data_IF_845244455716
#
_entry.id   IF_845244455716
#
_cell.length_a   1.000
_cell.length_b   1.000
_cell.length_c   1.000
_cell.angle_alpha   90.00
_cell.angle_beta   90.00
_cell.angle_gamma   90.00
#
_symmetry.space_group_name_H-M   'P 1'
#
loop_
_entity.id
_entity.type
_entity.pdbx_description
1 polymer ?
#
# COMPACT_ATOMS: atom_id res chain seq x y z
N UNK A 1 47.37 14.22 -17.04
CA UNK A 1 46.79 14.96 -14.66
C UNK A 1 46.85 13.72 -14.36
N UNK A 2 46.31 12.47 -14.89
CA UNK A 2 46.44 11.17 -14.01
C UNK A 2 47.98 10.64 -13.19
N UNK A 3 48.78 10.65 -14.38
CA UNK A 3 50.28 10.30 -13.85
C UNK A 3 50.47 11.77 -12.68
N UNK A 4 50.50 12.70 -12.51
CA UNK A 4 50.97 13.87 -12.11
C UNK A 4 49.83 13.25 -10.42
N UNK A 5 48.85 13.29 -10.52
CA UNK A 5 48.20 12.51 -9.49
C UNK A 5 48.61 11.70 -8.86
N UNK A 6 48.79 10.53 -9.22
CA UNK A 6 49.46 9.44 -8.78
C UNK A 6 50.87 9.26 -8.04
N UNK A 7 51.57 10.43 -8.98
CA UNK A 7 52.50 10.87 -8.22
C UNK A 7 52.81 12.06 -7.08
N UNK A 8 51.37 12.53 -6.97
CA UNK A 8 51.42 13.80 -5.82
C UNK A 8 50.86 12.65 -4.92
N UNK A 9 50.23 11.81 -4.90
CA UNK A 9 49.55 10.64 -4.09
C UNK A 9 50.80 10.14 -2.93
N UNK A 10 51.70 9.22 -4.14
CA UNK A 10 52.67 8.52 -3.63
C UNK A 10 53.78 9.73 -2.87
N UNK A 11 54.05 11.02 -3.05
CA UNK A 11 54.77 11.96 -2.98
C UNK A 11 54.23 11.99 -1.51
N UNK A 12 53.18 12.66 -0.85
CA UNK A 12 51.76 12.68 0.16
C UNK A 12 52.23 11.19 1.19
N UNK A 13 52.61 10.22 0.82
CA UNK A 13 52.92 8.97 1.16
C UNK A 13 53.96 8.50 1.81
N UNK A 14 55.46 8.76 1.22
CA UNK A 14 56.59 9.04 1.28
C UNK A 14 57.20 9.74 2.53
N UNK A 15 56.30 11.08 1.74
CA UNK A 15 56.83 11.96 2.90
C UNK A 15 55.83 11.72 4.86
N UNK A 16 54.55 10.92 4.57
CA UNK A 16 54.03 10.68 5.74
C UNK A 16 54.86 9.81 6.37
N UNK A 17 55.61 8.68 5.24
CA UNK A 17 55.85 7.70 6.17
C UNK A 17 57.22 8.15 7.05
N UNK A 18 58.32 9.31 6.11
CA UNK A 18 59.22 9.64 6.87
C UNK A 18 58.84 10.51 8.17
N UNK A 19 57.69 11.45 8.36
CA UNK A 19 57.78 12.32 9.53
C UNK A 19 57.14 11.14 10.36
N UNK A 20 55.96 10.02 10.17
CA UNK A 20 55.63 9.22 10.97
C UNK A 20 56.98 8.18 11.81
N UNK A 21 58.06 7.90 10.75
CA UNK A 21 58.91 7.53 11.39
C UNK A 21 60.14 8.39 12.70
N UNK A 22 60.27 9.16 11.93
CA UNK A 22 60.78 10.24 12.90
C UNK A 22 59.90 10.81 14.36
N UNK A 23 58.77 10.47 13.86
CA UNK A 23 58.14 11.10 15.38
C UNK A 23 57.99 9.82 15.93
N UNK A 24 58.10 8.42 15.36
CA UNK A 24 58.26 7.39 16.25
C UNK A 24 59.60 6.99 16.93
N UNK A 25 60.76 7.92 16.32
CA UNK A 25 61.93 7.60 16.98
C UNK A 25 62.50 9.00 18.08
N UNK A 26 61.34 9.71 18.48
CA UNK A 26 61.55 11.37 19.16
C UNK A 26 60.86 10.64 20.27
N UNK A 27 60.02 9.35 20.62
CA UNK A 27 58.84 9.13 21.49
C UNK A 27 57.93 9.59 21.69
N UNK A 28 57.23 9.95 20.46
CA UNK A 28 56.55 11.30 20.21
C UNK A 28 54.98 10.88 20.53
N UNK A 29 55.55 8.91 19.03
CA UNK A 29 54.03 8.24 18.52
C UNK A 29 54.57 6.98 19.49
N UNK A 30 53.96 6.29 20.07
CA UNK A 30 53.47 5.02 20.62
C UNK A 30 53.53 4.19 19.20
N UNK A 31 54.14 2.81 19.07
CA UNK A 31 54.12 2.19 18.27
C UNK A 31 52.63 1.65 17.25
N UNK A 32 51.48 2.03 18.29
CA UNK A 32 49.98 1.62 17.96
C UNK A 32 49.77 2.96 17.44
N UNK A 33 50.08 3.90 17.64
CA UNK A 33 50.11 5.61 17.01
C UNK A 33 50.56 5.68 15.60
N UNK A 34 51.82 5.08 15.14
CA UNK A 34 52.23 4.89 13.82
C UNK A 34 51.39 4.06 13.41
N UNK A 35 50.92 3.44 13.46
CA UNK A 35 50.12 2.05 12.81
C UNK A 35 49.31 3.09 11.93
N UNK A 36 48.50 3.61 12.91
CA UNK A 36 47.39 4.40 12.86
C UNK A 36 47.57 5.26 11.84
N UNK A 37 48.10 6.35 11.98
CA UNK A 37 49.17 7.64 11.59
C UNK A 37 49.48 7.18 9.94
N UNK A 38 50.28 5.44 9.81
CA UNK A 38 50.63 5.57 8.63
C UNK A 38 48.91 4.98 7.55
N UNK A 39 48.30 4.42 8.38
CA UNK A 39 47.02 4.03 7.45
C UNK A 39 46.11 5.11 6.94
N UNK A 40 46.09 5.83 8.01
CA UNK A 40 45.19 7.37 7.49
C UNK A 40 46.08 7.84 6.49
N UNK A 41 47.33 8.39 6.39
CA UNK A 41 47.99 8.74 5.29
C UNK A 41 47.80 7.90 4.09
N UNK A 42 47.82 6.46 3.94
CA UNK A 42 47.71 5.38 3.23
C UNK A 42 46.34 5.75 2.13
N UNK A 43 45.40 5.59 2.74
CA UNK A 43 43.86 6.02 2.61
C UNK A 43 43.90 7.77 1.78
N UNK A 44 44.34 8.61 2.67
CA UNK A 44 44.78 10.05 1.94
C UNK A 44 45.37 9.77 0.92
N UNK A 45 46.55 9.28 0.46
CA UNK A 45 47.18 8.99 -0.63
C UNK A 45 46.48 8.02 -1.71
N UNK A 46 45.57 7.18 -1.01
CA UNK A 46 44.81 6.54 -2.34
C UNK A 46 43.65 7.69 -3.11
N UNK A 47 42.86 8.29 -2.13
CA UNK A 47 41.80 8.76 -2.52
C UNK A 47 42.45 10.28 -3.33
N UNK A 48 43.63 11.07 -3.45
CA UNK A 48 44.00 11.81 -4.25
C UNK A 48 44.80 10.75 -5.37
N UNK A 49 45.29 9.31 -5.43
CA UNK A 49 45.84 9.06 -6.39
C UNK A 49 44.46 8.72 -7.48
N UNK A 50 43.26 7.98 -6.82
CA UNK A 50 42.44 7.84 -7.60
C UNK A 50 40.78 8.44 -7.99
N UNK A 51 41.07 10.11 -7.07
CA UNK A 51 40.73 10.82 -7.62
C UNK A 51 40.05 11.32 -8.90
N UNK A 52 40.62 11.42 -9.94
CA UNK A 52 40.74 11.28 -11.39
C UNK A 52 39.42 10.06 -11.63
N UNK A 53 39.87 9.37 -11.31
CA UNK A 53 38.84 7.95 -11.82
C UNK A 53 37.35 8.36 -11.18
N UNK A 54 36.84 8.65 -9.69
CA UNK A 54 35.80 8.79 -9.39
C UNK A 54 35.13 10.09 -9.68
N UNK A 55 36.11 10.90 -10.52
CA UNK A 55 35.56 12.51 -11.44
C UNK A 55 35.11 11.86 -12.67
N UNK A 56 35.68 10.90 -13.66
CA UNK A 56 35.25 10.27 -14.67
C UNK A 56 34.11 9.55 -14.92
N UNK A 57 33.61 8.90 -13.94
CA UNK A 57 31.90 8.24 -13.90
C UNK A 57 30.98 9.57 -14.34
N UNK A 58 31.68 11.13 -13.98
CA UNK A 58 30.88 11.88 -14.49
C UNK A 58 31.49 13.00 -15.36
N UNK A 59 31.56 12.55 -16.38
CA UNK A 59 32.25 13.46 -17.66
C UNK A 59 31.50 13.38 -18.87
N UNK A 60 30.42 14.62 -18.57
CA UNK A 60 29.59 15.06 -20.19
C UNK A 60 29.02 13.70 -20.94
N UNK A 61 28.62 12.60 -20.45
CA UNK A 61 27.83 11.68 -21.41
C UNK A 61 27.27 10.73 -20.69
N UNK A 62 27.94 10.06 -19.64
CA UNK A 62 27.27 9.23 -18.28
C UNK A 62 25.96 9.70 -17.62
N UNK A 63 26.65 10.85 -17.05
CA UNK A 63 25.45 11.64 -16.02
C UNK A 63 24.14 11.57 -16.79
N UNK A 64 24.26 12.34 -17.69
CA UNK A 64 23.07 12.75 -18.62
C UNK A 64 22.33 11.18 -19.14
N UNK A 65 23.06 10.61 -19.43
CA UNK A 65 22.24 8.87 -19.63
C UNK A 65 22.24 8.37 -18.44
N UNK A 66 22.61 8.48 -17.12
CA UNK A 66 21.91 8.19 -15.89
C UNK A 66 20.73 8.74 -15.70
N UNK A 67 20.93 10.08 -15.94
CA UNK A 67 20.04 10.90 -15.23
C UNK A 67 18.36 10.42 -15.96
N UNK A 68 18.80 10.45 -17.66
CA UNK A 68 17.75 10.40 -18.64
C UNK A 68 16.76 8.54 -18.54
N UNK A 69 17.89 7.73 -17.88
CA UNK A 69 17.87 6.66 -17.44
C UNK A 69 16.98 6.19 -16.60
N UNK A 70 17.31 7.07 -15.44
CA UNK A 70 16.59 7.77 -14.23
C UNK A 70 14.83 7.79 -14.78
N UNK A 71 15.15 9.08 -15.32
CA UNK A 71 13.75 9.35 -15.71
C UNK A 71 12.86 8.94 -16.62
N UNK A 72 12.91 8.08 -17.15
CA UNK A 72 12.54 6.88 -17.86
C UNK A 72 12.27 6.00 -17.18
N UNK A 73 12.82 5.33 -16.05
CA UNK A 73 12.52 4.44 -14.52
C UNK A 73 11.48 5.09 -14.49
N UNK A 74 11.41 6.59 -13.96
CA UNK A 74 10.45 6.96 -12.83
C UNK A 74 9.29 6.72 -13.70
N UNK A 75 9.35 7.28 -15.06
CA UNK A 75 8.07 7.47 -15.99
C UNK A 75 7.49 6.28 -15.96
N UNK A 76 8.06 5.04 -16.42
CA UNK A 76 7.49 3.78 -16.47
C UNK A 76 7.06 3.44 -15.18
N UNK A 77 7.66 3.66 -13.91
CA UNK A 77 7.05 3.56 -12.81
C UNK A 77 5.96 3.78 -12.58
N UNK A 78 5.36 5.57 -12.78
CA UNK A 78 4.32 6.10 -12.94
C UNK A 78 3.55 5.55 -13.60
N UNK A 79 3.72 5.38 -15.39
CA UNK A 79 2.98 4.23 -16.23
C UNK A 79 2.36 3.01 -15.39
N UNK A 80 3.30 2.74 -15.08
CA UNK A 80 2.76 0.78 -14.47
C UNK A 80 2.30 1.12 -13.27
N UNK A 81 2.18 2.02 -12.24
CA UNK A 81 1.00 2.39 -11.32
C UNK A 81 -0.15 2.75 -11.83
N UNK A 82 -0.34 3.96 -12.77
CA UNK A 82 -1.84 4.10 -13.57
C UNK A 82 -2.28 3.30 -14.07
N UNK A 83 -1.29 1.83 -14.64
CA UNK A 83 -1.65 0.68 -15.33
C UNK A 83 -2.54 -0.31 -14.41
N UNK A 84 -1.78 -0.37 -13.37
CA UNK A 84 -2.70 -1.26 -12.11
C UNK A 84 -3.73 -0.96 -11.69
N UNK A 85 -3.42 0.69 -11.07
CA UNK A 85 -5.01 1.01 -10.75
C UNK A 85 -6.21 1.05 -11.56
N UNK A 86 -5.80 1.01 -13.21
CA UNK A 86 -7.03 0.43 -14.36
C UNK A 86 -6.99 -0.87 -13.63
N UNK A 87 -6.82 -1.92 -13.69
CA UNK A 87 -6.78 -3.42 -13.58
C UNK A 87 -7.74 -3.55 -12.53
N UNK A 88 -7.54 -2.63 -12.03
CA UNK A 88 -8.32 -2.86 -10.32
C UNK A 88 -9.40 -2.35 -10.47
N UNK A 89 -9.46 -0.97 -11.33
CA UNK A 89 -10.93 -0.69 -11.51
C UNK A 89 -11.61 -1.62 -12.27
N UNK A 90 -11.36 -2.08 -13.42
CA UNK A 90 -11.79 -3.05 -14.36
C UNK A 90 -12.14 -4.63 -13.65
N UNK A 91 -11.53 -4.71 -12.21
CA UNK A 91 -12.14 -6.11 -11.65
C UNK A 91 -13.13 -5.32 -10.81
N UNK A 92 -13.13 -4.23 -10.55
CA UNK A 92 -14.59 -3.95 -9.89
C UNK A 92 -15.41 -4.10 -10.22
N UNK A 93 -15.80 -3.74 -11.73
CA UNK A 93 -16.87 -3.68 -12.36
C UNK A 93 -17.29 -5.57 -13.63
N UNK A 94 -16.45 -6.27 -12.92
CA UNK A 94 -16.56 -7.23 -14.33
C UNK A 94 -16.85 -8.06 -13.20
N UNK A 95 -17.44 -8.38 -12.36
CA UNK A 95 -18.46 -9.17 -11.64
C UNK A 95 -19.31 -8.93 -10.85
N UNK A 96 -20.65 -9.41 -10.36
CA UNK A 96 -21.45 -8.99 -9.31
C UNK A 96 -20.95 -9.18 -7.84
N UNK A 97 -20.81 -7.80 -7.50
CA UNK A 97 -20.03 -7.53 -6.28
C UNK A 97 -20.77 -8.32 -4.97
N UNK A 98 -21.96 -8.56 -4.97
CA UNK A 98 -23.70 -8.67 -4.02
C UNK A 98 -24.04 -10.13 -4.70
N UNK A 99 -23.75 -11.18 -4.02
CA UNK A 99 -24.55 -12.19 -4.17
C UNK A 99 -26.29 -11.96 -4.17
N UNK A 100 -26.87 -12.17 -4.74
CA UNK A 100 -28.64 -12.50 -4.96
C UNK A 100 -29.29 -13.51 -4.61
N UNK A 101 -28.16 -14.48 -5.09
CA UNK A 101 -28.34 -16.43 -4.68
C UNK A 101 -28.46 -16.94 -3.37
N UNK A 102 -29.21 -16.74 -2.28
CA UNK A 102 -28.57 -17.13 -0.95
C UNK A 102 -29.40 -17.92 -0.24
N UNK A 103 -28.54 -18.92 -0.16
CA UNK A 103 -29.05 -19.85 1.63
C UNK A 103 -29.31 -19.11 2.57
N UNK A 104 -29.93 -19.03 3.44
CA UNK A 104 -30.11 -18.73 4.70
C UNK A 104 -29.02 -19.35 6.12
N UNK A 105 -28.07 -19.39 5.40
CA UNK A 105 -26.60 -19.91 6.22
C UNK A 105 -25.73 -18.87 6.75
N UNK A 106 -25.82 -19.30 7.86
CA UNK A 106 -25.10 -18.54 8.88
C UNK A 106 -23.22 -19.39 8.49
N UNK A 107 -22.58 -17.85 7.76
CA UNK A 107 -21.42 -17.91 7.09
C UNK A 107 -21.43 -17.48 5.53
N UNK A 108 -22.03 -17.69 4.91
CA UNK A 108 -22.60 -17.31 3.29
C UNK A 108 -21.86 -15.89 3.35
N UNK A 109 -21.24 -15.49 2.92
CA UNK A 109 -20.91 -13.70 3.11
C UNK A 109 -21.79 -13.23 1.41
N UNK A 110 -22.63 -12.18 1.52
CA UNK A 110 -23.46 -11.84 0.57
C UNK A 110 -22.15 -10.78 -0.34
N UNK A 111 -21.32 -10.13 0.15
CA UNK A 111 -20.35 -9.37 -0.17
C UNK A 111 -18.96 -10.31 -0.98
N UNK A 112 -19.20 -10.30 -2.25
CA UNK A 112 -18.08 -11.37 -3.11
C UNK A 112 -16.85 -10.66 -2.22
N UNK A 113 -15.95 -12.05 -2.47
CA UNK A 113 -14.42 -11.52 -1.78
C UNK A 113 -13.71 -10.94 -2.32
N UNK A 114 -14.21 -10.56 -4.08
CA UNK A 114 -13.41 -10.14 -4.85
C UNK A 114 -13.11 -8.25 -4.58
N UNK A 115 -14.25 -8.12 -3.98
CA UNK A 115 -14.42 -6.37 -3.54
C UNK A 115 -13.42 -6.89 -2.67
N UNK A 116 -12.94 -7.19 -1.60
CA UNK A 116 -11.89 -7.08 -0.05
C UNK A 116 -11.05 -7.00 -0.95
N UNK A 117 -10.31 -7.96 -1.99
CA UNK A 117 -9.44 -8.52 -2.71
C UNK A 117 -9.14 -7.14 -2.75
N UNK A 118 -9.61 -6.55 -3.78
CA UNK A 118 -9.05 -5.33 -4.95
C UNK A 118 -9.09 -4.05 -3.76
N UNK A 119 -10.16 -3.96 -2.65
CA UNK A 119 -9.36 -2.99 -1.94
C UNK A 119 -8.13 -3.24 -0.82
N UNK A 120 -7.46 -4.57 -0.54
CA UNK A 120 -6.99 -4.86 0.26
C UNK A 120 -4.88 -4.61 -0.65
N UNK A 121 -5.69 -4.97 -2.31
CA UNK A 121 -5.00 -5.04 -2.97
C UNK A 121 -4.61 -3.60 -3.10
N UNK A 122 -5.74 -2.76 -3.54
CA UNK A 122 -5.18 -0.84 -3.71
C UNK A 122 -4.89 -0.12 -2.61
N UNK A 123 -4.73 -0.91 -0.92
CA UNK A 123 -4.16 -0.18 0.07
C UNK A 123 -2.70 -0.87 0.02
N UNK A 124 -2.41 -2.32 -0.38
CA UNK A 124 -1.11 -2.43 -0.81
C UNK A 124 -0.12 -1.79 -1.52
N UNK A 125 -0.65 -1.23 -2.53
CA UNK A 125 -0.33 -0.66 -3.87
C UNK A 125 0.05 0.87 -3.49
N UNK A 126 -1.10 1.21 -2.99
CA UNK A 126 -0.94 2.76 -2.71
C UNK A 126 -2.10 3.43 -4.01
N UNK A 127 -2.99 2.76 -4.15
CA UNK A 127 -3.78 3.43 -5.35
C UNK A 127 -5.23 3.51 -5.03
N UNK A 128 -5.65 3.46 -3.41
CA UNK A 128 -6.69 3.84 -3.05
C UNK A 128 -6.61 5.44 -3.31
N UNK A 129 -6.21 6.21 -3.38
CA UNK A 129 -6.97 7.71 -4.12
C UNK A 129 -6.91 7.72 -5.27
N UNK A 130 -6.18 6.94 -6.51
CA UNK A 130 -7.13 7.01 -7.73
C UNK A 130 -8.78 6.29 -7.75
N UNK A 131 -8.28 5.06 -6.83
CA UNK A 131 -9.71 4.32 -7.01
C UNK A 131 -10.81 4.68 -6.10
N UNK A 132 -10.62 5.65 -4.99
CA UNK A 132 -11.70 6.37 -4.12
C UNK A 132 -13.04 6.65 -5.22
N UNK A 133 -13.08 7.49 -6.02
CA UNK A 133 -14.13 7.96 -6.75
C UNK A 133 -15.08 6.32 -7.22
N UNK A 134 -14.22 5.04 -7.89
CA UNK A 134 -15.36 3.71 -8.17
C UNK A 134 -15.43 3.37 -7.21
N UNK A 135 -14.86 3.18 -5.99
CA UNK A 135 -14.89 2.56 -4.72
C UNK A 135 -16.07 3.10 -3.81
N UNK A 136 -16.12 4.58 -3.72
CA UNK A 136 -17.36 4.98 -3.50
C UNK A 136 -18.69 4.88 -4.03
N UNK A 137 -18.85 4.75 -5.67
CA UNK A 137 -19.84 4.32 -6.69
C UNK A 137 -20.57 2.88 -6.25
N UNK A 138 -18.91 1.61 -6.49
CA UNK A 138 -19.18 0.71 -5.62
C UNK A 138 -20.12 0.40 -4.12
N UNK A 139 -19.52 0.89 -3.43
CA UNK A 139 -20.72 1.20 -1.97
C UNK A 139 -21.59 1.30 -2.16
N UNK A 140 -22.37 2.75 -2.85
CA UNK A 140 -23.25 3.08 -3.35
C UNK A 140 -24.09 2.27 -3.89
N UNK A 141 -23.62 1.64 -4.49
CA UNK A 141 -24.76 -0.07 -4.81
C UNK A 141 -25.16 -0.91 -4.88
N UNK A 142 -23.84 -0.95 -3.84
CA UNK A 142 -23.97 -2.17 -3.23
C UNK A 142 -24.66 -2.74 -1.06
N UNK A 143 -24.73 -0.83 -1.04
CA UNK A 143 -25.44 -0.97 0.31
C UNK A 143 -27.12 -1.08 0.08
N UNK A 144 -27.99 -0.28 -1.08
CA UNK A 144 -28.97 -0.72 -1.22
C UNK A 144 -29.26 -2.15 -1.04
N UNK A 145 -28.28 -3.17 -2.72
CA UNK A 145 -28.19 -4.41 -2.56
C UNK A 145 -28.34 -5.55 -1.15
N UNK A 146 -27.62 -5.20 -0.83
CA UNK A 146 -27.15 -5.91 0.72
C UNK A 146 -28.37 -6.12 1.48
N UNK A 147 -28.79 -4.52 1.49
CA UNK A 147 -30.13 -4.54 2.29
C UNK A 147 -31.50 -4.86 1.48
N UNK A 148 -32.25 -4.83 0.55
CA UNK A 148 -32.66 -6.10 -0.46
C UNK A 148 -32.50 -7.53 0.18
N UNK A 149 -31.13 -7.95 0.15
CA UNK A 149 -30.78 -9.17 0.31
C UNK A 149 -31.28 -9.45 2.01
N UNK A 150 -30.91 -8.87 2.69
CA UNK A 150 -31.92 -8.62 4.53
C UNK A 150 -32.59 -9.14 4.31
N UNK A 151 -33.75 -7.95 3.66
CA UNK A 151 -35.51 -8.23 3.92
C UNK A 151 -36.14 -9.02 2.71
N UNK A 152 -35.48 -9.85 1.85
CA UNK A 152 -35.40 -9.86 0.74
C UNK A 152 -36.82 -9.54 0.00
N UNK A 153 -36.47 -9.92 -1.19
CA UNK A 153 -37.56 -9.09 -2.28
C UNK A 153 -39.07 -9.17 -1.83
N UNK A 154 -39.75 -9.59 -1.27
CA UNK A 154 -41.00 -9.90 -0.90
C UNK A 154 -41.50 -9.49 0.50
N UNK A 155 -40.24 -8.50 1.28
CA UNK A 155 -40.14 -8.05 2.28
C UNK A 155 -41.52 -6.77 2.66
N UNK A 156 -42.31 -6.79 3.82
CA UNK A 156 -43.42 -6.49 4.27
C UNK A 156 -43.22 -4.76 4.09
N UNK A 157 -41.77 -4.25 3.46
CA UNK A 157 -41.96 -2.45 4.29
C UNK A 157 -41.00 -2.16 2.43
N UNK A 158 -41.83 -1.27 1.91
CA UNK A 158 -41.23 -0.65 1.17
C UNK A 158 -40.98 0.60 1.10
N UNK A 159 -40.50 0.85 1.94
CA UNK A 159 -39.90 2.98 2.02
C UNK A 159 -38.30 2.36 1.47
N UNK A 160 -37.65 1.33 1.37
CA UNK A 160 -36.38 0.72 0.42
C UNK A 160 -35.67 1.09 1.29
N UNK A 161 -33.81 1.30 1.26
CA UNK A 161 -32.92 1.64 1.98
C UNK A 161 -32.90 2.94 1.75
N UNK A 162 -33.43 3.97 1.30
CA UNK A 162 -33.12 5.25 1.09
C UNK A 162 -33.53 6.51 1.84
N UNK A 163 -34.35 5.97 2.63
CA UNK A 163 -35.32 6.28 3.84
C UNK A 163 -33.58 6.37 5.11
N UNK A 164 -33.26 5.71 4.86
CA UNK A 164 -32.49 5.23 6.25
C UNK A 164 -31.27 6.67 5.99
N UNK A 165 -30.59 7.23 7.18
CA UNK A 165 -29.67 8.63 6.95
C UNK A 165 -28.11 8.30 7.15
N UNK A 166 -28.19 6.80 8.16
CA UNK A 166 -27.37 6.23 8.45
C UNK A 166 -27.08 4.70 8.92
N UNK A 167 -25.81 4.54 9.43
CA UNK A 167 -25.85 2.85 9.51
C UNK A 167 -26.56 2.45 10.84
N UNK A 168 -26.98 3.06 11.63
CA UNK A 168 -28.10 2.80 12.91
C UNK A 168 -29.35 3.06 12.31
N UNK A 169 -29.66 3.41 11.71
CA UNK A 169 -31.09 3.42 11.17
C UNK A 169 -31.23 2.60 10.32
N UNK A 170 -30.14 1.82 9.39
CA UNK A 170 -30.33 0.66 8.73
C UNK A 170 -30.33 -0.88 9.30
N UNK A 171 -29.69 -0.64 10.62
CA UNK A 171 -29.41 -1.98 11.51
C UNK A 171 -30.03 -1.78 12.72
N UNK A 172 -31.14 -0.81 12.80
CA UNK A 172 -32.38 -1.22 13.28
C UNK A 172 -33.33 -1.37 13.17
N UNK A 173 -34.03 -1.03 11.47
CA UNK A 173 -34.70 -1.56 10.79
C UNK A 173 -34.98 -3.23 10.58
N UNK A 174 -33.44 -3.46 10.26
CA UNK A 174 -33.35 -5.16 9.77
C UNK A 174 -33.46 -6.08 10.79
N UNK A 175 -32.71 -5.09 12.20
CA UNK A 175 -32.94 -6.05 13.29
C UNK A 175 -34.34 -6.15 14.19
N UNK A 176 -35.28 -5.04 13.71
CA UNK A 176 -36.67 -5.22 13.99
C UNK A 176 -37.37 -5.63 14.57
N UNK A 177 -37.78 -6.51 15.85
CA UNK A 177 -38.49 -8.01 16.11
C UNK A 177 -39.47 -8.31 15.14
N UNK A 178 -40.64 -7.00 14.55
CA UNK A 178 -41.47 -7.50 13.73
C UNK A 178 -41.22 -7.47 12.51
N UNK A 179 -40.21 -6.95 11.60
CA UNK A 179 -39.24 -7.58 10.65
C UNK A 179 -38.48 -8.80 10.53
N UNK A 180 -37.99 -9.21 11.52
CA UNK A 180 -37.74 -10.84 11.56
C UNK A 180 -38.51 -11.59 11.72
N UNK A 181 -39.50 -11.19 11.87
CA UNK A 181 -40.66 -12.31 11.94
C UNK A 181 -41.05 -12.25 10.97
N UNK A 182 -41.81 -11.04 10.40
CA UNK A 182 -42.45 -11.27 8.78
C UNK A 182 -41.47 -12.04 7.74
N UNK A 183 -40.20 -11.08 8.05
CA UNK A 183 -39.29 -11.69 6.89
C UNK A 183 -38.95 -13.63 6.83
N UNK A 184 -38.94 -13.74 7.92
CA UNK A 184 -38.66 -15.43 8.27
C UNK A 184 -39.82 -16.21 8.04
N UNK A 185 -41.01 -16.18 8.12
CA UNK A 185 -42.40 -16.33 7.79
C UNK A 185 -42.42 -16.71 5.97
N UNK A 186 -42.21 -15.29 5.53
CA UNK A 186 -42.09 -14.72 3.99
C UNK A 186 -40.81 -15.64 3.12
N UNK A 187 -40.02 -15.96 4.25
CA UNK A 187 -38.54 -16.90 3.63
C UNK A 187 -39.32 -18.62 3.79
N UNK A 188 -40.25 -19.25 4.36
CA UNK A 188 -40.60 -20.00 4.60
C UNK A 188 -39.87 -20.72 5.89
N UNK A 189 -39.43 -19.84 6.66
CA UNK A 189 -38.52 -20.21 7.70
C UNK A 189 -39.26 -20.63 9.15
N UNK A 190 -39.59 -21.35 9.85
CA UNK A 190 -40.01 -22.03 11.02
C UNK A 190 -39.29 -21.56 12.47
N UNK A 191 -38.15 -21.81 12.13
CA UNK A 191 -37.22 -21.11 13.14
C UNK A 191 -36.68 -19.57 12.96
N UNK A 192 -37.47 -18.85 13.81
CA UNK A 192 -36.75 -17.48 13.57
C UNK A 192 -35.49 -16.92 14.34
N UNK A 193 -34.58 -17.82 14.64
CA UNK A 193 -33.27 -17.80 15.21
C UNK A 193 -32.27 -17.94 14.03
N UNK A 194 -32.81 -18.71 13.22
CA UNK A 194 -31.98 -18.84 12.18
C UNK A 194 -31.92 -17.47 11.26
N UNK A 195 -33.29 -17.00 10.45
CA UNK A 195 -33.03 -15.53 10.27
C UNK A 195 -32.30 -14.50 11.13
N UNK A 196 -32.65 -14.20 12.39
CA UNK A 196 -32.19 -13.39 12.86
C UNK A 196 -30.50 -13.46 12.61
N UNK A 197 -29.87 -14.67 13.04
CA UNK A 197 -28.48 -14.98 12.62
C UNK A 197 -28.26 -14.62 11.22
N UNK A 198 -29.03 -14.48 10.37
CA UNK A 198 -28.95 -14.41 8.88
C UNK A 198 -29.06 -12.87 8.77
N UNK A 199 -30.09 -12.07 9.31
CA UNK A 199 -29.84 -10.69 9.08
C UNK A 199 -28.88 -9.87 10.24
N UNK A 200 -28.73 -10.62 11.00
CA UNK A 200 -26.88 -9.69 11.88
C UNK A 200 -25.76 -9.82 11.25
N UNK A 201 -25.48 -11.13 10.65
CA UNK A 201 -24.13 -11.18 9.31
C UNK A 201 -24.37 -9.96 8.48
N UNK A 202 -25.15 -9.79 7.73
CA UNK A 202 -25.94 -9.12 6.47
C UNK A 202 -25.94 -7.64 7.36
N UNK A 203 -26.10 -7.40 8.74
CA UNK A 203 -25.91 -6.07 9.35
C UNK A 203 -24.33 -5.77 9.48
N UNK A 204 -23.50 -6.68 9.69
CA UNK A 204 -22.21 -6.85 10.20
C UNK A 204 -21.56 -6.19 8.81
N UNK A 205 -21.32 -6.95 7.67
CA UNK A 205 -20.59 -6.71 6.72
C UNK A 205 -21.28 -5.30 5.86
N UNK A 206 -22.50 -4.51 6.15
CA UNK A 206 -23.40 -3.53 5.58
C UNK A 206 -22.31 -2.32 6.64
N UNK A 207 -22.33 -3.27 8.03
CA UNK A 207 -21.02 -2.42 9.12
C UNK A 207 -19.74 -2.06 8.24
N UNK A 208 -19.28 -2.97 7.88
CA UNK A 208 -17.61 -3.01 7.46
C UNK A 208 -18.01 -1.85 6.26
N UNK A 209 -18.71 -2.16 5.32
CA UNK A 209 -19.08 -0.83 4.12
C UNK A 209 -19.14 0.39 4.17
N UNK A 210 -19.82 0.41 5.19
CA UNK A 210 -19.91 1.81 5.96
C UNK A 210 -18.16 2.35 7.11
N UNK A 211 -17.82 1.58 7.20
CA UNK A 211 -16.19 1.97 7.59
C UNK A 211 -15.48 2.51 6.58
N UNK A 212 -15.69 1.39 5.62
CA UNK A 212 -14.62 1.54 4.53
C UNK A 212 -15.64 2.83 3.90
N UNK A 213 -16.25 3.48 3.85
CA UNK A 213 -16.97 4.42 3.22
C UNK A 213 -16.53 5.57 3.95
N UNK A 214 -16.94 5.59 5.44
CA UNK A 214 -16.58 6.62 5.92
C UNK A 214 -14.78 7.07 5.67
N UNK A 215 -13.64 5.83 5.97
CA UNK A 215 -12.58 6.22 5.46
C UNK A 215 -11.96 6.68 4.37
N UNK A 216 -12.69 6.33 3.41
CA UNK A 216 -12.55 7.14 1.90
C UNK A 216 -12.91 7.94 1.73
N UNK A 217 -14.20 8.56 2.74
CA UNK A 217 -14.58 9.83 2.73
C UNK A 217 -13.58 11.29 3.31
N UNK A 218 -12.96 11.00 4.12
CA UNK A 218 -11.76 11.61 4.57
C UNK A 218 -10.71 11.69 3.88
#
# INVERSE_FOLDING_TARGET
MRIKLAVAGGLIFCLAIGVGLWLLFVPKLSGTEFVAFVVAFTIIGGIVAFAPEVQEFSIAGNVVKLREVKNEALKSIEILKKSQAELLRLMLFTKPLVSRGEPLEEGYLAIDRNFWDVVAEAKRIGAVEALKPDLLKCIDVMLPELYSVAIGMNGPWREGFWVHKNFADVAADILNPHMLSETSKARGQQDESIYNKFARARVAEMKDLYVLKDDLSK
#
